data_IF_984009305366
#
_entry.id   IF_984009305366
#
_cell.length_a   1.000
_cell.length_b   1.000
_cell.length_c   1.000
_cell.angle_alpha   90.00
_cell.angle_beta   90.00
_cell.angle_gamma   90.00
#
_symmetry.space_group_name_H-M   'P 1'
#
loop_
_entity.id
_entity.type
_entity.pdbx_description
1 polymer ?
#
# COMPACT_ATOMS: atom_id res chain seq x y z
N UNK A 1 29.86 5.42 8.13
CA UNK A 1 28.28 5.85 7.37
C UNK A 1 27.44 5.34 7.89
N UNK A 2 26.12 6.02 8.29
CA UNK A 2 24.79 4.87 8.35
C UNK A 2 24.50 4.95 7.32
N UNK A 3 23.63 3.52 7.26
CA UNK A 3 23.36 2.97 6.13
C UNK A 3 21.90 3.56 5.95
N UNK A 4 21.17 4.66 4.87
CA UNK A 4 20.30 5.07 4.86
C UNK A 4 18.71 4.28 5.24
N UNK A 5 18.19 4.84 5.70
CA UNK A 5 16.67 3.63 6.47
C UNK A 5 15.96 3.67 5.23
N UNK A 6 15.92 3.71 4.29
CA UNK A 6 15.40 3.35 3.08
C UNK A 6 15.56 3.24 1.45
N UNK A 7 15.93 1.99 1.34
CA UNK A 7 16.23 2.69 -0.34
C UNK A 7 15.32 1.93 -1.56
N UNK A 8 15.95 2.85 -2.45
CA UNK A 8 15.02 2.86 -4.13
C UNK A 8 15.81 2.22 -5.19
N UNK A 9 15.13 1.57 -6.14
CA UNK A 9 15.53 1.18 -7.28
C UNK A 9 14.23 1.16 -8.46
N UNK A 10 14.60 1.36 -9.43
CA UNK A 10 13.30 1.43 -10.30
C UNK A 10 13.91 0.15 -12.04
N UNK A 11 12.46 -0.16 -12.36
CA UNK A 11 12.60 -0.94 -13.35
C UNK A 11 11.32 -1.26 -14.09
N UNK A 12 11.42 -1.30 -15.07
CA UNK A 12 10.15 -1.46 -15.92
C UNK A 12 8.75 -0.87 -15.93
N UNK A 13 9.04 0.13 -15.21
CA UNK A 13 7.90 1.45 -14.26
C UNK A 13 7.58 1.52 -13.12
N UNK A 14 8.21 0.33 -12.48
CA UNK A 14 7.84 0.25 -10.97
C UNK A 14 8.81 1.00 -10.31
N UNK A 15 8.55 1.46 -9.24
CA UNK A 15 9.59 1.75 -8.09
C UNK A 15 9.66 1.08 -6.68
N UNK A 16 10.65 0.46 -6.87
CA UNK A 16 10.49 -0.81 -5.74
C UNK A 16 11.22 0.04 -4.11
N UNK A 17 10.89 -0.19 -3.21
CA UNK A 17 10.86 1.05 -2.12
C UNK A 17 11.43 0.04 -1.15
N UNK A 18 12.56 -0.31 -0.64
CA UNK A 18 12.59 -1.03 0.43
C UNK A 18 12.99 -0.46 2.15
N UNK A 19 12.41 -0.82 3.17
CA UNK A 19 12.77 -0.09 4.13
C UNK A 19 13.65 -0.84 4.65
N UNK A 20 14.66 -0.29 4.87
CA UNK A 20 16.40 -0.59 5.44
C UNK A 20 16.61 -0.56 6.98
N UNK A 21 15.66 -0.62 7.64
CA UNK A 21 16.15 -0.80 8.91
C UNK A 21 16.17 -2.53 9.90
N UNK A 22 16.95 -3.50 9.03
CA UNK A 22 16.42 -4.90 9.00
C UNK A 22 17.05 -5.44 10.60
N UNK A 23 18.17 -4.51 11.43
CA UNK A 23 18.39 -4.57 12.75
C UNK A 23 17.39 -4.41 14.29
N UNK A 24 16.88 -3.35 13.53
CA UNK A 24 15.50 -3.27 14.22
C UNK A 24 13.98 -3.23 13.44
N UNK A 25 13.98 -4.23 12.46
CA UNK A 25 12.84 -5.02 12.00
C UNK A 25 11.88 -4.12 11.46
N UNK A 26 12.58 -3.00 10.77
CA UNK A 26 12.45 -2.36 9.73
C UNK A 26 11.56 -0.91 10.77
N UNK A 27 11.59 -1.08 12.39
CA UNK A 27 10.62 0.10 13.07
C UNK A 27 11.07 1.19 11.92
N UNK A 28 9.75 2.16 12.13
CA UNK A 28 9.61 3.42 11.55
C UNK A 28 9.92 4.13 12.69
N UNK A 29 11.36 4.59 12.38
CA UNK A 29 11.90 6.50 12.78
C UNK A 29 11.34 7.33 12.03
N UNK A 30 12.24 8.76 12.32
CA UNK A 30 11.63 9.62 11.54
C UNK A 30 12.38 10.09 9.99
N UNK A 31 13.53 9.68 10.04
CA UNK A 31 14.09 8.90 8.76
C UNK A 31 13.56 7.88 7.72
N UNK A 32 13.17 6.94 8.41
CA UNK A 32 12.41 6.14 7.40
C UNK A 32 11.44 7.09 6.83
N UNK A 33 10.24 7.47 7.93
CA UNK A 33 9.33 8.42 7.54
C UNK A 33 9.51 8.89 6.33
N UNK A 34 10.45 10.20 6.39
CA UNK A 34 11.03 10.47 5.19
C UNK A 34 11.69 10.07 3.73
N UNK A 35 12.54 8.88 4.19
CA UNK A 35 12.85 8.79 3.03
C UNK A 35 11.31 7.44 2.40
N UNK A 36 10.60 7.21 2.99
CA UNK A 36 9.13 6.15 2.02
C UNK A 36 8.48 7.61 1.49
N UNK A 37 8.03 8.89 2.15
CA UNK A 37 7.20 10.07 1.71
C UNK A 37 8.11 10.72 0.83
N UNK A 38 9.35 10.80 0.23
CA UNK A 38 10.47 10.86 -0.51
C UNK A 38 10.14 9.90 -1.86
N UNK A 39 9.73 8.68 -1.63
CA UNK A 39 9.95 7.90 -2.23
C UNK A 39 8.39 7.90 -3.20
N UNK A 40 7.54 8.10 -2.36
CA UNK A 40 5.51 8.52 -2.72
C UNK A 40 5.74 9.78 -3.66
N UNK A 41 6.70 10.78 -3.55
CA UNK A 41 6.38 12.04 -4.13
C UNK A 41 6.78 12.06 -5.25
N UNK A 42 8.11 10.87 -5.68
CA UNK A 42 9.48 10.35 -6.86
C UNK A 42 8.14 10.12 -7.57
N UNK A 43 7.14 9.03 -7.05
CA UNK A 43 6.48 7.82 -7.66
C UNK A 43 5.39 9.00 -8.97
N UNK A 44 4.69 9.64 -7.95
CA UNK A 44 3.64 10.72 -8.47
C UNK A 44 4.54 11.62 -9.46
N UNK A 45 5.23 12.17 -9.52
CA UNK A 45 6.20 13.51 -9.82
C UNK A 45 7.42 12.60 -11.13
N UNK A 46 7.19 11.49 -11.13
CA UNK A 46 7.78 10.57 -12.43
C UNK A 46 7.19 10.26 -13.33
N UNK A 47 7.10 10.11 -14.92
CA UNK A 47 6.16 10.03 -16.03
C UNK A 47 6.66 8.43 -16.04
N UNK A 48 8.28 8.38 -16.01
CA UNK A 48 8.99 6.95 -16.09
C UNK A 48 8.42 5.87 -15.35
N UNK A 49 7.54 6.40 -14.04
CA UNK A 49 6.93 5.23 -12.53
C UNK A 49 5.28 5.27 -12.67
N UNK A 50 5.11 4.10 -13.07
CA UNK A 50 3.85 3.61 -12.97
C UNK A 50 3.51 3.23 -11.86
N UNK A 51 3.60 2.22 -10.89
CA UNK A 51 3.38 2.14 -9.71
C UNK A 51 4.42 1.76 -8.85
N UNK A 52 4.59 1.35 -7.07
CA UNK A 52 5.39 0.94 -6.41
C UNK A 52 5.00 -0.20 -5.26
N UNK A 53 6.07 -1.03 -5.34
CA UNK A 53 6.09 -1.91 -4.45
C UNK A 53 6.77 -1.58 -2.98
N UNK A 54 6.26 -1.59 -1.72
CA UNK A 54 7.26 -1.31 -0.48
C UNK A 54 7.58 -3.19 -0.24
N UNK A 55 8.75 -3.11 -0.05
CA UNK A 55 8.98 -4.30 1.18
C UNK A 55 9.62 -3.91 2.40
N UNK A 56 10.29 -4.86 3.09
CA UNK A 56 11.16 -4.69 4.01
C UNK A 56 12.03 -5.84 3.38
N UNK A 57 13.26 -4.86 3.95
CA UNK A 57 14.94 -6.00 4.23
C UNK A 57 14.84 -6.88 5.78
N UNK A 58 15.30 -7.87 5.42
CA UNK A 58 16.08 -9.08 6.55
C UNK A 58 14.73 -9.56 6.67
N UNK A 59 14.11 -9.94 6.12
CA UNK A 59 12.58 -10.85 6.52
C UNK A 59 11.08 -10.65 7.35
N UNK A 60 11.38 -8.69 7.61
CA UNK A 60 10.24 -8.16 8.02
C UNK A 60 9.63 -7.08 7.22
N UNK A 61 8.47 -7.19 7.17
CA UNK A 61 7.49 -6.13 6.22
C UNK A 61 8.16 -4.43 7.78
N UNK A 62 7.73 -4.78 8.61
CA UNK A 62 7.56 -3.49 9.32
C UNK A 62 7.18 -4.01 10.84
N UNK A 63 8.09 -3.69 11.79
CA UNK A 63 7.27 -3.80 13.21
C UNK A 63 6.56 -2.73 13.97
N UNK A 64 6.23 -1.47 13.06
CA UNK A 64 5.59 -0.43 13.74
C UNK A 64 6.86 0.29 14.12
N UNK A 65 6.37 1.35 15.55
CA UNK A 65 6.73 2.52 15.55
C UNK A 65 7.77 2.58 16.40
N UNK A 66 9.15 2.74 16.09
CA UNK A 66 10.13 2.57 16.75
C UNK A 66 9.97 3.67 18.55
N UNK A 67 9.77 2.74 19.14
CA UNK A 67 9.19 2.92 20.73
C UNK A 67 10.35 3.93 21.65
N UNK A 68 11.74 3.56 21.09
CA UNK A 68 12.57 4.33 21.85
C UNK A 68 13.07 5.60 21.18
N UNK A 69 12.78 5.34 19.35
CA UNK A 69 12.97 7.19 19.04
C UNK A 69 11.88 8.06 19.61
N UNK A 70 10.76 7.56 20.03
CA UNK A 70 9.63 8.20 20.50
C UNK A 70 8.94 8.29 21.67
N UNK A 71 9.84 7.48 22.65
CA UNK A 71 9.45 7.82 24.35
C UNK A 71 9.90 8.76 24.58
N UNK A 72 11.24 9.95 24.25
CA UNK A 72 11.38 10.63 24.45
C UNK A 72 10.69 12.42 24.08
N UNK A 73 9.90 12.06 23.08
CA UNK A 73 9.29 13.17 22.28
C UNK A 73 7.71 13.04 22.83
N UNK A 74 7.27 13.87 22.38
CA UNK A 74 5.80 14.30 22.46
C UNK A 74 5.29 13.57 21.69
N UNK A 75 3.99 13.31 21.99
CA UNK A 75 2.94 12.04 21.56
C UNK A 75 2.53 12.71 19.88
N UNK A 76 2.42 13.85 19.63
CA UNK A 76 2.01 14.49 18.67
C UNK A 76 3.22 14.53 17.43
N UNK A 77 4.22 14.04 17.87
CA UNK A 77 5.60 14.42 17.23
C UNK A 77 5.48 12.69 16.53
N UNK A 78 5.12 11.93 16.99
CA UNK A 78 5.10 10.40 17.16
C UNK A 78 4.10 10.17 15.90
N UNK A 79 2.86 10.71 16.31
CA UNK A 79 2.03 10.61 15.73
C UNK A 79 2.07 11.50 14.00
N UNK A 80 2.62 12.59 14.05
CA UNK A 80 3.04 13.09 12.86
C UNK A 80 3.99 12.53 11.95
N UNK A 81 5.18 11.77 12.37
CA UNK A 81 5.93 11.08 12.02
C UNK A 81 5.08 9.87 11.19
N UNK A 82 4.23 8.89 11.63
CA UNK A 82 3.35 7.92 11.04
C UNK A 82 2.11 8.33 10.06
N UNK A 83 1.44 9.83 10.45
CA UNK A 83 0.65 10.22 9.35
C UNK A 83 1.17 10.37 8.03
N UNK A 84 2.79 11.06 8.26
CA UNK A 84 3.57 10.88 7.25
C UNK A 84 3.69 9.90 6.23
N UNK A 85 3.79 8.92 6.34
CA UNK A 85 3.99 7.72 6.10
C UNK A 85 2.58 7.08 5.42
N UNK A 86 1.43 7.33 6.21
CA UNK A 86 0.05 6.40 6.25
C UNK A 86 -0.61 7.84 5.24
N UNK A 87 -0.92 8.78 5.24
CA UNK A 87 -1.90 9.43 4.60
C UNK A 87 -1.25 9.96 3.71
N UNK A 88 -0.24 9.85 2.72
CA UNK A 88 -0.07 10.03 1.35
C UNK A 88 -0.89 8.97 0.57
N UNK A 89 -1.98 9.47 -0.12
CA UNK A 89 -2.27 8.34 -0.95
C UNK A 89 -1.41 9.42 -2.28
N UNK A 90 -0.86 8.58 -2.80
CA UNK A 90 -0.11 8.47 -4.28
C UNK A 90 -1.55 8.50 -5.36
N UNK A 91 -1.57 9.35 -6.13
CA UNK A 91 -1.98 9.12 -7.63
C UNK A 91 -1.95 7.62 -8.00
N UNK A 92 -0.67 7.43 -8.31
CA UNK A 92 -0.36 6.09 -8.50
C UNK A 92 -0.18 4.51 -7.97
N UNK A 93 -0.78 3.47 -7.87
CA UNK A 93 -0.81 2.15 -7.36
C UNK A 93 0.32 2.25 -6.75
N UNK A 94 -0.16 1.76 -5.41
CA UNK A 94 0.77 0.80 -4.39
C UNK A 94 0.56 -0.47 -4.11
N UNK A 95 1.89 -1.07 -4.11
CA UNK A 95 1.61 -2.87 -3.69
C UNK A 95 2.45 -2.88 -2.12
N UNK A 96 2.03 -3.20 -1.21
CA UNK A 96 3.02 -3.84 -0.42
C UNK A 96 3.49 -5.05 -0.19
N UNK A 97 4.33 -5.85 -0.32
CA UNK A 97 4.93 -7.22 -0.10
C UNK A 97 5.13 -7.08 1.12
N UNK A 98 4.49 -8.23 2.12
CA UNK A 98 4.81 -8.54 3.32
C UNK A 98 5.50 -9.82 3.88
N UNK A 99 6.57 -9.97 4.32
CA UNK A 99 7.11 -11.21 4.91
C UNK A 99 7.53 -11.07 6.53
N UNK A 100 7.48 -11.53 7.28
CA UNK A 100 7.33 -11.81 8.59
C UNK A 100 6.25 -10.75 9.35
N UNK A 101 6.80 -9.67 9.76
CA UNK A 101 5.93 -8.82 10.35
C UNK A 101 5.70 -7.88 9.77
N UNK A 102 4.20 -7.35 10.04
CA UNK A 102 3.05 -6.30 9.26
C UNK A 102 2.55 -5.28 11.08
N UNK A 103 2.94 -5.17 11.78
CA UNK A 103 2.35 -5.00 12.94
C UNK A 103 2.60 -3.59 13.55
N UNK A 104 1.30 -2.80 14.31
CA UNK A 104 1.02 -1.70 15.02
C UNK A 104 0.65 -1.06 13.27
N UNK A 105 2.10 0.80 13.83
CA UNK A 105 2.80 1.64 12.44
C UNK A 105 2.93 0.79 11.30
N UNK A 106 3.20 -0.63 11.01
CA UNK A 106 3.72 -1.35 10.10
C UNK A 106 2.32 -2.13 9.32
N UNK A 107 1.57 -2.38 9.99
CA UNK A 107 0.48 -3.28 9.53
C UNK A 107 -0.68 -1.33 9.02
N UNK A 108 -0.36 -0.51 9.55
CA UNK A 108 -0.85 0.77 9.04
C UNK A 108 -0.32 1.36 7.44
N UNK A 109 1.08 1.12 7.91
CA UNK A 109 1.72 0.95 5.95
C UNK A 109 0.86 0.59 5.57
N UNK A 110 1.02 -0.76 5.18
CA UNK A 110 0.70 -1.97 4.44
C UNK A 110 -0.74 -1.43 4.19
N UNK A 111 -1.62 -1.01 4.82
CA UNK A 111 -3.12 -0.58 4.95
C UNK A 111 -3.01 0.97 3.87
N UNK A 112 -2.09 1.83 4.17
CA UNK A 112 -2.25 2.98 2.80
C UNK A 112 -2.06 2.45 1.85
N UNK A 113 -1.11 1.06 1.35
CA UNK A 113 -0.97 0.83 -0.04
C UNK A 113 -2.39 0.26 -0.45
N UNK A 114 -2.46 0.42 -1.60
CA UNK A 114 -3.77 -0.42 -2.59
C UNK A 114 -4.07 -1.89 -2.64
N UNK A 115 -2.94 -2.89 -2.72
CA UNK A 115 -2.78 -4.14 -2.32
C UNK A 115 -1.90 -4.33 -1.48
N UNK A 116 -2.05 -5.75 -1.21
CA UNK A 116 -1.48 -6.40 -0.12
C UNK A 116 -1.27 -7.72 -0.74
N UNK A 117 0.16 -8.33 -0.60
CA UNK A 117 0.74 -9.60 -1.15
C UNK A 117 1.14 -10.07 0.37
N UNK A 118 1.31 -11.24 0.76
CA UNK A 118 2.38 -11.48 2.03
C UNK A 118 2.74 -12.98 1.64
N UNK A 119 3.27 -13.22 2.49
CA UNK A 119 3.73 -15.15 2.62
C UNK A 119 2.63 -15.26 3.54
N UNK A 120 2.46 -16.64 3.39
CA UNK A 120 1.60 -17.54 4.33
C UNK A 120 2.17 -17.17 5.67
N UNK A 121 3.29 -17.12 6.22
CA UNK A 121 3.65 -17.20 8.14
C UNK A 121 3.93 -15.71 8.04
N UNK A 122 3.10 -14.39 7.19
CA UNK A 122 3.35 -12.89 7.74
C UNK A 122 2.47 -12.88 8.84
N UNK A 123 2.78 -12.20 9.97
CA UNK A 123 1.95 -11.64 10.51
C UNK A 123 1.12 -10.17 11.03
N UNK A 124 0.15 -9.92 10.44
CA UNK A 124 -0.56 -8.69 10.11
C UNK A 124 -1.43 -8.60 11.56
N UNK A 125 -1.22 -7.67 12.38
CA UNK A 125 -1.76 -6.90 13.63
C UNK A 125 -1.62 -5.75 14.07
N UNK A 126 -2.37 -4.85 14.79
CA UNK A 126 -2.16 -4.06 15.72
C UNK A 126 -2.53 -4.29 17.06
N UNK A 127 -1.12 -4.49 17.93
CA UNK A 127 -0.75 -4.88 19.28
C UNK A 127 -0.99 -3.94 19.98
N UNK A 128 -1.34 -2.58 19.84
CA UNK A 128 -1.30 -1.11 20.17
C UNK A 128 -1.92 -1.70 21.87
N UNK A 129 -3.28 -2.10 22.26
CA UNK A 129 -3.83 -2.02 23.26
C UNK A 129 -3.25 -3.13 24.39
N UNK A 130 -1.82 -3.97 23.97
CA UNK A 130 -1.09 -4.62 24.95
C UNK A 130 -0.69 -3.71 25.44
N UNK A 131 -0.42 -2.51 25.35
CA UNK A 131 0.67 -1.16 25.54
C UNK A 131 0.13 0.00 25.85
N UNK A 132 -1.26 -0.50 25.89
CA UNK A 132 -2.37 1.00 26.67
C UNK A 132 -2.13 2.10 25.94
N UNK A 133 -1.45 1.33 24.31
CA UNK A 133 -2.45 2.83 23.33
C UNK A 133 -3.49 2.50 22.23
N UNK A 134 -3.72 3.33 21.36
CA UNK A 134 -4.52 2.94 20.15
C UNK A 134 -3.77 3.59 18.97
N UNK A 135 -3.69 2.51 18.17
CA UNK A 135 -3.87 2.82 16.49
C UNK A 135 -3.48 4.51 16.08
N UNK A 136 -2.67 4.76 15.88
CA UNK A 136 -2.95 6.37 14.84
C UNK A 136 -2.76 6.68 13.52
N UNK A 137 -2.33 5.32 12.85
CA UNK A 137 -1.95 5.96 11.54
C UNK A 137 -3.15 5.37 10.93
N UNK A 138 -4.16 5.61 11.15
CA UNK A 138 -5.71 5.15 10.63
C UNK A 138 -6.18 3.70 9.97
N UNK A 139 -5.21 2.38 10.82
CA UNK A 139 -5.45 0.87 10.93
C UNK A 139 -7.24 0.92 11.01
N UNK A 140 -7.66 2.05 12.27
CA UNK A 140 -8.74 1.44 12.83
C UNK A 140 -10.23 2.02 11.98
N UNK A 141 -9.62 3.10 11.46
CA UNK A 141 -10.55 3.48 10.00
C UNK A 141 -10.75 2.89 8.85
N UNK A 142 -9.55 2.02 8.71
CA UNK A 142 -9.19 1.30 7.01
C UNK A 142 -9.99 -0.22 7.55
N UNK A 143 -9.52 -0.96 8.29
CA UNK A 143 -9.69 -2.62 8.62
C UNK A 143 -11.32 -2.53 8.65
N UNK A 144 -12.42 -1.82 8.94
CA UNK A 144 -13.69 -2.41 9.07
C UNK A 144 -14.25 -1.94 7.77
N UNK A 145 -13.50 -1.77 6.60
CA UNK A 145 -13.82 -1.58 5.35
C UNK A 145 -13.08 -2.64 4.88
N UNK A 146 -11.82 -3.50 4.90
CA UNK A 146 -11.68 -4.36 4.23
C UNK A 146 -11.29 -5.83 4.52
N UNK A 147 -11.63 -6.24 5.89
CA UNK A 147 -12.18 -7.15 7.06
C UNK A 147 -13.77 -7.13 7.39
N UNK A 148 -14.58 -8.67 7.89
CA UNK A 148 -15.44 -8.68 8.63
C UNK A 148 -15.52 -7.84 9.84
N UNK A 149 -16.13 -6.94 10.41
CA UNK A 149 -16.32 -5.98 10.84
C UNK A 149 -15.65 -6.98 12.47
N UNK A 150 -16.19 -7.47 12.94
CA UNK A 150 -15.74 -8.77 13.99
C UNK A 150 -14.09 -9.16 13.85
N UNK A 151 -13.42 -9.21 12.97
CA UNK A 151 -12.65 -9.47 12.67
C UNK A 151 -11.80 -8.67 12.75
N UNK A 152 -11.67 -7.29 12.40
CA UNK A 152 -11.61 -6.32 12.59
C UNK A 152 -10.86 -5.64 14.07
N UNK A 153 -12.62 -5.77 14.75
CA UNK A 153 -12.72 -5.59 16.15
C UNK A 153 -11.82 -6.57 16.74
N UNK A 154 -11.77 -8.08 16.74
CA UNK A 154 -10.87 -8.68 17.62
C UNK A 154 -9.81 -8.48 17.56
N UNK A 155 -8.66 -8.21 16.25
CA UNK A 155 -7.54 -7.52 16.26
C UNK A 155 -7.52 -6.70 17.33
N UNK A 156 -8.18 -5.11 16.96
CA UNK A 156 -8.12 -4.34 17.59
C UNK A 156 -8.52 -4.12 19.02
N UNK A 157 -9.28 -5.27 19.19
CA UNK A 157 -9.39 -5.39 20.89
C UNK A 157 -8.41 -5.82 22.01
N UNK A 158 -7.93 -7.22 21.03
CA UNK A 158 -7.05 -8.35 21.39
C UNK A 158 -5.54 -8.03 21.26
N UNK A 159 -5.58 -7.48 20.41
CA UNK A 159 -4.10 -7.00 19.94
C UNK A 159 -3.17 -8.18 19.16
N UNK A 160 -4.28 -9.51 18.72
CA UNK A 160 -3.60 -10.55 18.06
C UNK A 160 -3.28 -10.35 16.72
N UNK A 161 -2.37 -10.96 15.81
CA UNK A 161 -2.33 -10.85 14.70
C UNK A 161 -2.81 -12.29 14.07
N UNK A 162 -3.10 -11.94 13.10
CA UNK A 162 -3.45 -12.98 12.07
C UNK A 162 -2.55 -13.08 11.14
N UNK A 163 -2.66 -14.82 10.40
CA UNK A 163 -1.77 -15.32 9.30
C UNK A 163 -1.75 -14.35 8.34
N UNK A 164 -1.02 -14.77 7.60
CA UNK A 164 -0.93 -14.10 5.65
C UNK A 164 -1.87 -15.14 5.17
N UNK A 165 -2.58 -16.52 5.42
CA UNK A 165 -3.07 -17.20 4.90
C UNK A 165 -4.63 -16.84 5.36
N UNK A 166 -4.80 -16.12 6.70
CA UNK A 166 -5.78 -15.98 6.71
C UNK A 166 -6.35 -14.50 6.60
N UNK A 167 -5.27 -13.75 6.35
CA UNK A 167 -5.54 -12.42 6.05
C UNK A 167 -6.09 -12.97 4.45
N UNK A 168 -5.15 -13.58 3.74
CA UNK A 168 -5.82 -13.87 1.95
C UNK A 168 -7.40 -14.40 2.08
N UNK A 169 -7.64 -15.60 3.28
CA UNK A 169 -9.31 -15.96 3.24
C UNK A 169 -10.41 -14.74 3.26
N UNK A 170 -9.79 -13.72 3.88
CA UNK A 170 -10.49 -12.51 4.51
C UNK A 170 -10.40 -11.57 3.61
N UNK A 171 -9.30 -11.85 2.32
CA UNK A 171 -9.66 -11.24 1.32
C UNK A 171 -8.51 -9.62 1.78
N UNK A 172 -8.24 -9.23 2.91
CA UNK A 172 -7.00 -8.32 3.01
C UNK A 172 -5.69 -8.62 2.36
N UNK A 173 -5.52 -9.56 1.96
CA UNK A 173 -4.29 -10.31 1.49
C UNK A 173 -4.72 -10.66 -0.10
N UNK A 174 -4.33 -10.14 -0.91
CA UNK A 174 -4.94 -10.22 -2.38
C UNK A 174 -4.07 -11.31 -3.25
N UNK A 175 -2.72 -11.65 -2.22
CA UNK A 175 -2.19 -12.95 -3.00
C UNK A 175 -1.41 -13.56 -2.24
N UNK A 176 -0.95 -15.02 -1.95
CA UNK A 176 -0.33 -15.42 -1.26
C UNK A 176 1.25 -15.95 -2.16
N UNK A 177 2.34 -14.95 -1.65
CA UNK A 177 3.83 -15.02 -2.56
C UNK A 177 4.66 -16.51 -1.69
N UNK A 178 5.22 -16.75 -2.66
CA UNK A 178 5.96 -18.28 -2.14
C UNK A 178 6.73 -17.87 -0.65
N UNK A 179 7.26 -18.65 0.53
CA UNK A 179 7.97 -18.55 1.89
C UNK A 179 9.12 -17.63 1.05
N UNK A 180 9.88 -16.62 2.06
CA UNK A 180 10.99 -15.60 1.69
C UNK A 180 11.13 -14.88 0.25
N UNK A 181 10.07 -14.37 -0.34
CA UNK A 181 10.08 -14.20 -1.65
C UNK A 181 8.73 -13.60 -1.72
N UNK A 182 8.51 -12.41 -0.86
CA UNK A 182 6.75 -11.19 -1.02
C UNK A 182 7.33 -10.44 -1.84
N UNK A 183 8.84 -9.94 -2.32
CA UNK A 183 9.02 -8.97 -3.63
C UNK A 183 8.75 -9.39 -4.75
N UNK A 184 8.83 -10.65 -4.89
CA UNK A 184 8.94 -11.29 -6.52
C UNK A 184 7.90 -11.45 -6.73
N UNK A 185 6.66 -11.65 -5.59
CA UNK A 185 5.41 -11.58 -6.06
C UNK A 185 4.78 -10.03 -5.86
N UNK A 186 5.17 -9.51 -5.43
CA UNK A 186 4.89 -7.50 -5.44
C UNK A 186 5.17 -7.36 -6.66
N UNK A 187 6.14 -7.48 -7.56
CA UNK A 187 6.87 -7.28 -8.02
C UNK A 187 5.80 -7.87 -9.67
N UNK A 188 5.63 -9.24 -10.06
CA UNK A 188 4.81 -9.81 -10.74
C UNK A 188 3.28 -9.05 -10.54
N UNK A 189 2.86 -8.28 -9.60
CA UNK A 189 1.63 -7.71 -9.59
C UNK A 189 1.89 -6.34 -10.37
N UNK A 190 2.84 -5.70 -9.72
CA UNK A 190 3.42 -4.08 -10.50
C UNK A 190 3.48 -4.40 -11.74
N UNK A 191 4.39 -5.87 -12.20
CA UNK A 191 4.33 -5.79 -13.94
C UNK A 191 3.17 -5.60 -14.45
N UNK A 192 2.11 -6.23 -13.78
CA UNK A 192 0.94 -6.13 -14.81
C UNK A 192 0.23 -4.53 -14.40
N UNK A 193 0.30 -4.31 -13.26
CA UNK A 193 -0.44 -2.68 -13.37
C UNK A 193 0.24 -1.99 -14.39
N UNK A 194 1.81 -1.87 -14.42
CA UNK A 194 2.31 -1.28 -15.25
C UNK A 194 2.31 -0.96 -16.94
N UNK A 195 2.13 -2.76 -17.15
CA UNK A 195 2.11 -2.84 -18.79
C UNK A 195 0.15 -2.41 -18.74
N UNK A 196 -0.86 -2.06 -18.23
CA UNK A 196 -1.95 -1.74 -18.36
C UNK A 196 -2.00 -0.02 -18.89
N UNK A 197 -3.39 0.27 -19.13
CA UNK A 197 -3.64 1.79 -19.58
C UNK A 197 -3.32 2.50 -18.40
N UNK A 198 -2.59 3.49 -18.15
CA UNK A 198 -2.45 4.38 -16.98
C UNK A 198 -3.23 5.07 -16.32
N UNK A 199 -3.82 5.58 -17.76
CA UNK A 199 -5.29 6.81 -16.87
C UNK A 199 -6.07 5.64 -16.83
N UNK A 200 -6.56 4.98 -17.41
CA UNK A 200 -7.73 3.53 -16.50
C UNK A 200 -7.41 3.41 -14.98
N UNK A 201 -6.06 2.99 -14.87
CA UNK A 201 -5.32 2.56 -13.76
C UNK A 201 -5.26 3.64 -12.65
N UNK A 202 -5.29 4.86 -12.93
CA UNK A 202 -5.56 6.00 -12.00
C UNK A 202 -6.97 6.30 -11.98
N UNK A 203 -7.52 6.16 -13.20
CA UNK A 203 -9.18 6.71 -12.70
C UNK A 203 -9.87 5.51 -11.94
N UNK A 204 -9.28 4.05 -11.94
CA UNK A 204 -9.96 3.16 -10.93
C UNK A 204 -9.66 3.23 -9.80
N UNK A 205 -8.49 3.52 -9.69
CA UNK A 205 -8.14 3.93 -7.87
C UNK A 205 -8.47 4.71 -7.73
N UNK A 206 -8.78 6.21 -8.18
CA UNK A 206 -9.37 6.77 -7.69
C UNK A 206 -10.95 6.70 -7.47
N UNK A 207 -11.74 6.42 -8.43
CA UNK A 207 -12.78 5.63 -7.93
C UNK A 207 -12.96 5.01 -6.69
N UNK A 208 -12.43 3.80 -6.97
CA UNK A 208 -12.56 3.15 -5.67
C UNK A 208 -12.21 3.30 -4.22
N UNK A 209 -11.49 4.68 -4.19
CA UNK A 209 -10.90 5.12 -3.04
C UNK A 209 -11.67 5.71 -2.49
N UNK A 210 -12.64 6.17 -3.00
CA UNK A 210 -13.96 7.47 -2.59
C UNK A 210 -14.44 6.37 -1.83
N UNK A 211 -14.99 6.88 0.02
CA UNK A 211 -15.88 6.85 0.55
C UNK A 211 -17.22 6.99 0.07
N UNK A 212 -18.40 6.44 -0.33
CA UNK A 212 -19.32 6.31 -0.74
C UNK A 212 -20.24 5.77 0.31
N UNK A 213 -21.09 6.33 0.70
CA UNK A 213 -21.81 6.08 2.26
C UNK A 213 -23.30 5.42 1.34
N UNK A 214 -23.86 5.80 0.04
CA UNK A 214 -24.52 5.37 -0.64
C UNK A 214 -23.94 4.86 -2.12
N UNK A 215 -23.56 3.63 -2.63
CA UNK A 215 -23.41 3.19 -3.89
C UNK A 215 -24.36 3.64 -5.04
N UNK A 216 -25.76 3.90 -4.91
CA UNK A 216 -27.01 3.96 -5.76
C UNK A 216 -26.77 5.64 -5.86
N UNK A 217 -26.59 6.04 -5.07
CA UNK A 217 -26.67 7.11 -5.17
C UNK A 217 -26.53 8.39 -6.38
N UNK A 218 -27.22 9.18 -7.07
CA UNK A 218 -26.77 10.49 -8.45
C UNK A 218 -25.28 10.75 -8.26
N UNK A 219 -24.74 11.39 -6.96
CA UNK A 219 -23.75 12.20 -6.64
C UNK A 219 -22.59 10.74 -6.70
N UNK A 220 -22.56 9.67 -6.37
CA UNK A 220 -21.71 8.67 -6.56
C UNK A 220 -21.70 7.91 -8.19
N UNK A 221 -23.10 8.23 -8.67
CA UNK A 221 -23.11 7.96 -10.27
C UNK A 221 -21.97 9.25 -10.91
N UNK A 222 -22.41 10.37 -11.41
CA UNK A 222 -21.98 11.32 -11.62
C UNK A 222 -20.34 11.29 -11.21
N UNK A 223 -19.64 11.58 -10.27
CA UNK A 223 -18.30 11.08 -9.41
C UNK A 223 -17.94 10.52 -10.51
N UNK A 224 -18.36 9.02 -10.43
CA UNK A 224 -17.93 8.43 -11.27
C UNK A 224 -17.60 8.14 -12.56
N UNK A 225 -18.89 8.95 -13.55
CA UNK A 225 -19.23 8.97 -14.59
C UNK A 225 -18.25 10.04 -15.42
N UNK A 226 -17.93 10.97 -14.26
CA UNK A 226 -16.69 11.87 -14.93
C UNK A 226 -15.56 11.56 -15.20
N UNK A 227 -14.89 10.63 -14.15
CA UNK A 227 -13.36 10.02 -14.41
C UNK A 227 -13.50 9.15 -14.90
N UNK A 228 -14.60 8.43 -15.39
CA UNK A 228 -14.50 7.55 -16.65
C UNK A 228 -14.86 7.98 -18.07
N UNK A 229 -15.31 9.14 -18.39
CA UNK A 229 -15.58 9.75 -19.68
C UNK A 229 -14.13 10.47 -19.85
N UNK A 230 -13.23 11.45 -19.18
CA UNK A 230 -11.92 11.64 -19.15
C UNK A 230 -11.06 10.67 -19.48
N UNK A 231 -11.20 9.75 -18.54
CA UNK A 231 -10.72 8.33 -19.10
C UNK A 231 -10.34 7.65 -20.19
N UNK A 232 -12.09 7.25 -21.19
CA UNK A 232 -12.04 6.67 -22.17
C UNK A 232 -12.14 7.67 -23.47
N UNK A 233 -12.16 8.86 -23.25
CA UNK A 233 -11.93 9.66 -24.39
C UNK A 233 -10.52 9.85 -24.94
N UNK A 234 -9.39 8.84 -23.53
CA UNK A 234 -8.19 9.30 -24.16
C UNK A 234 -7.38 8.22 -25.56
N UNK A 235 -6.24 8.95 -25.76
CA UNK A 235 -5.74 7.73 -27.12
C UNK A 235 -5.43 5.93 -26.47
N UNK A 236 -5.02 6.11 -25.22
CA UNK A 236 -5.04 4.79 -24.63
C UNK A 236 -6.26 3.88 -24.88
N UNK A 237 -7.74 4.69 -24.09
CA UNK A 237 -8.98 3.58 -24.28
C UNK A 237 -8.91 3.99 -26.11
N UNK A 238 -8.40 4.34 -26.97
CA UNK A 238 -8.81 3.61 -28.19
C UNK A 238 -8.08 2.57 -28.55
N UNK A 239 -6.61 3.11 -28.34
CA UNK A 239 -5.97 2.03 -28.88
C UNK A 239 -5.97 0.39 -27.99
N UNK A 240 -6.89 0.66 -26.26
CA UNK A 240 -7.23 -0.74 -26.06
C UNK A 240 -7.89 -1.21 -26.72
N UNK A 241 -8.92 -0.58 -27.19
CA UNK A 241 -10.23 -1.21 -28.22
C UNK A 241 -9.73 -2.20 -29.67
N UNK A 242 -8.99 -0.67 -29.90
CA UNK A 242 -8.28 -0.97 -31.36
C UNK A 242 -7.29 -1.99 -31.22
N UNK A 243 -6.70 -2.82 -30.59
CA UNK A 243 -5.42 -3.90 -30.37
C UNK A 243 -6.37 -4.99 -29.95
N UNK A 244 -7.66 -5.13 -29.33
CA UNK A 244 -8.36 -6.18 -28.97
C UNK A 244 -8.72 -6.79 -30.35
N UNK A 245 -9.44 -5.49 -30.87
CA UNK A 245 -10.06 -5.80 -32.28
C UNK A 245 -9.13 -6.63 -33.25
N UNK A 246 -8.13 -5.91 -32.88
CA UNK A 246 -6.79 -6.51 -34.41
C UNK A 246 -6.23 -7.76 -33.50
N UNK A 247 -6.70 -7.95 -32.44
CA UNK A 247 -5.67 -9.66 -31.58
C UNK A 247 -4.64 -9.25 -31.38
N UNK A 248 -3.92 -7.91 -31.20
CA UNK A 248 -2.37 -7.75 -30.30
C UNK A 248 -2.25 -6.99 -28.97
N UNK A 249 -1.08 -7.12 -28.65
CA UNK A 249 -0.68 -6.31 -27.53
C UNK A 249 -1.21 -4.91 -27.68
N UNK A 250 -1.87 -4.34 -26.82
CA UNK A 250 -1.74 -2.45 -26.57
C UNK A 250 -0.44 -1.70 -26.69
N UNK A 251 -0.70 -0.65 -27.36
CA UNK A 251 0.77 0.13 -26.54
C UNK A 251 0.35 1.51 -26.04
N UNK A 252 0.18 1.71 -24.77
CA UNK A 252 -0.46 2.55 -24.38
C UNK A 252 0.67 3.77 -23.93
N UNK A 253 0.46 4.88 -24.37
CA UNK A 253 1.22 6.22 -24.10
C UNK A 253 0.97 6.98 -22.35
N UNK A 254 -0.12 6.90 -21.55
CA UNK A 254 -0.57 7.46 -21.04
C UNK A 254 -1.13 9.35 -21.04
N UNK A 255 -1.97 9.11 -22.53
CA UNK A 255 -2.57 10.08 -23.07
C UNK A 255 -3.56 10.38 -23.80
#
# INVERSE_FOLDING_TARGET
>A
MTEEAVLTSQRDGVLVVTLNRPNMRNAINEELSLGVAEAMARLDQSDALRVAVLHGAGGTFCAGMDLRAFSARPPEEAAAALARLVRHSTRKPLVAAIDGFAVGGGLELALACDLMVATPDARLGIPEVARGLVPSGGALLRLPHRLPYNVALDMALTGQPISGIRAHELGLVSRLADPGDPLGMGLAVAASIAAAGQLAVNGSKTIMSRRIDDAESAEAWEAQFAVTLDTNASEDAHEGIRAFLEKRAPVFRGR
#
